data_IF_525954034852
#
_entry.id   IF_525954034852
#
_cell.length_a   1.000
_cell.length_b   1.000
_cell.length_c   1.000
_cell.angle_alpha   90.00
_cell.angle_beta   90.00
_cell.angle_gamma   90.00
#
_symmetry.space_group_name_H-M   'P 1'
#
loop_
_entity.id
_entity.type
_entity.pdbx_description
1 polymer ?
#
# COMPACT_ATOMS: atom_id res chain seq x y z
N UNK A 1 -0.68 -11.49 -18.28
CA UNK A 1 0.05 -13.35 -17.89
C UNK A 1 1.40 -12.98 -18.60
N UNK A 2 2.09 -13.30 -16.95
CA UNK A 2 3.51 -13.29 -17.22
C UNK A 2 4.12 -14.79 -17.90
N UNK A 3 5.51 -14.60 -18.16
CA UNK A 3 5.96 -15.88 -18.98
C UNK A 3 6.48 -16.71 -17.49
N UNK A 4 6.17 -17.93 -18.00
CA UNK A 4 6.60 -19.07 -16.74
C UNK A 4 5.72 -19.03 -15.45
N UNK A 5 4.45 -18.71 -15.20
CA UNK A 5 3.49 -18.35 -14.66
C UNK A 5 3.01 -20.31 -14.25
N UNK A 6 2.87 -20.80 -15.06
CA UNK A 6 2.66 -22.01 -15.23
C UNK A 6 3.89 -23.37 -14.50
N UNK A 7 5.35 -23.30 -14.46
CA UNK A 7 6.12 -23.56 -13.83
C UNK A 7 6.42 -23.40 -12.10
N UNK A 8 5.88 -22.35 -11.36
CA UNK A 8 5.39 -21.81 -10.27
C UNK A 8 4.94 -23.06 -9.41
N UNK A 9 5.72 -23.84 -8.29
CA UNK A 9 5.24 -24.85 -7.72
C UNK A 9 4.28 -24.02 -6.50
N UNK A 10 4.29 -22.92 -5.60
CA UNK A 10 3.38 -22.54 -5.20
C UNK A 10 1.58 -22.02 -5.78
N UNK A 11 1.19 -21.02 -4.82
CA UNK A 11 0.03 -20.72 -5.12
C UNK A 11 -0.15 -19.60 -6.02
N UNK A 12 -0.78 -19.02 -6.46
CA UNK A 12 -0.84 -17.86 -7.29
C UNK A 12 -2.20 -17.56 -7.14
N UNK A 13 -3.02 -16.15 -6.40
CA UNK A 13 -3.90 -15.63 -6.31
C UNK A 13 -4.49 -14.33 -6.67
N UNK A 14 -5.61 -13.71 -7.05
CA UNK A 14 -6.20 -12.91 -7.45
C UNK A 14 -6.83 -12.42 -6.40
N UNK A 15 -6.92 -11.40 -5.58
CA UNK A 15 -7.27 -10.81 -4.69
C UNK A 15 -8.95 -10.82 -5.06
N UNK A 16 -9.52 -10.65 -5.98
CA UNK A 16 -11.12 -10.58 -6.33
C UNK A 16 -11.63 -11.71 -6.03
N UNK A 17 -10.67 -12.91 -6.30
CA UNK A 17 -11.11 -14.43 -6.14
C UNK A 17 -10.35 -14.85 -5.34
N UNK A 18 -10.11 -14.66 -3.87
CA UNK A 18 -9.53 -15.21 -2.78
C UNK A 18 -10.37 -16.05 -2.43
N UNK A 19 -9.25 -17.39 -2.09
CA UNK A 19 -9.63 -18.92 -1.88
C UNK A 19 -10.25 -18.68 -0.20
N UNK A 20 -11.45 -19.59 -0.26
CA UNK A 20 -12.04 -19.37 1.44
C UNK A 20 -10.58 -20.05 2.22
N UNK A 21 -10.18 -20.69 1.83
CA UNK A 21 -8.78 -21.87 2.68
C UNK A 21 -7.85 -21.73 2.93
N UNK A 22 -7.51 -20.07 2.17
CA UNK A 22 -6.04 -20.27 1.72
C UNK A 22 -5.49 -20.46 3.08
N UNK A 23 -4.20 -21.23 3.17
CA UNK A 23 -2.99 -21.16 4.66
C UNK A 23 -1.84 -20.07 4.52
N UNK A 24 -1.66 -19.03 4.78
CA UNK A 24 -0.91 -18.17 4.79
C UNK A 24 0.59 -18.33 6.30
N UNK A 25 -0.07 -18.87 7.18
CA UNK A 25 0.94 -19.70 7.97
C UNK A 25 1.99 -19.95 7.97
N UNK A 26 3.32 -19.15 7.86
CA UNK A 26 4.48 -18.80 8.05
C UNK A 26 5.31 -19.04 6.46
N UNK A 27 4.21 -18.56 5.62
CA UNK A 27 4.40 -18.83 4.45
C UNK A 27 5.44 -17.21 3.51
N UNK A 28 6.38 -17.77 2.99
CA UNK A 28 6.71 -16.45 2.21
C UNK A 28 6.65 -16.38 0.88
N UNK A 29 5.39 -14.68 1.13
CA UNK A 29 4.14 -14.10 0.25
C UNK A 29 4.89 -13.01 -0.74
N UNK A 30 4.76 -13.21 -1.63
CA UNK A 30 4.78 -11.66 -2.63
C UNK A 30 3.79 -11.09 -3.38
N UNK A 31 3.35 -10.11 -3.14
CA UNK A 31 2.25 -9.03 -3.79
C UNK A 31 2.78 -8.62 -4.38
N UNK A 32 2.35 -8.79 -5.89
CA UNK A 32 2.37 -7.95 -7.25
C UNK A 32 1.95 -6.50 -6.95
N UNK A 33 2.07 -5.84 -6.89
CA UNK A 33 1.66 -3.81 -7.38
C UNK A 33 1.95 -3.30 -6.20
N UNK A 34 1.55 -2.09 -6.23
CA UNK A 34 1.49 -0.93 -5.17
C UNK A 34 -0.05 -0.18 -4.73
N UNK A 35 -0.78 -0.74 -5.34
CA UNK A 35 -2.33 0.46 -5.30
C UNK A 35 -2.90 0.10 -3.98
N UNK A 36 -3.66 0.69 -3.79
CA UNK A 36 -4.62 0.25 -2.44
C UNK A 36 -4.97 -1.12 -2.23
N UNK A 37 -5.22 -2.11 -3.07
CA UNK A 37 -5.34 -3.40 -2.84
C UNK A 37 -4.27 -4.08 -1.92
N UNK A 38 -2.83 -3.87 -2.74
CA UNK A 38 -1.67 -3.94 -1.73
C UNK A 38 -1.42 -3.24 -0.71
N UNK A 39 -1.67 -1.92 -0.42
CA UNK A 39 -1.38 -1.32 0.53
C UNK A 39 -2.28 -1.92 1.29
N UNK A 40 -3.23 -2.41 1.32
CA UNK A 40 -4.62 -2.81 2.56
C UNK A 40 -3.95 -4.29 3.18
N UNK A 41 -3.79 -4.72 1.66
CA UNK A 41 -3.36 -6.42 1.95
C UNK A 41 -2.07 -6.82 2.08
N UNK A 42 -1.18 -6.10 2.75
CA UNK A 42 0.38 -6.70 2.04
C UNK A 42 0.59 -6.55 4.89
N UNK A 43 -0.33 -5.20 5.26
CA UNK A 43 -0.38 -5.12 6.58
C UNK A 43 -0.93 -5.98 7.05
N UNK A 44 -2.53 -6.69 6.70
CA UNK A 44 -3.02 -7.80 7.39
C UNK A 44 -2.22 -8.84 7.17
N UNK A 45 -1.97 -9.55 6.40
CA UNK A 45 -1.17 -10.84 5.95
C UNK A 45 -0.01 -11.34 6.52
N UNK A 46 1.03 -10.17 6.89
CA UNK A 46 2.33 -9.77 7.52
C UNK A 46 2.04 -10.72 9.02
N UNK A 47 1.10 -10.14 9.06
CA UNK A 47 0.62 -10.89 10.70
C UNK A 47 0.52 -12.45 11.28
N UNK A 48 0.36 -12.77 9.49
CA UNK A 48 0.34 -14.42 9.64
C UNK A 48 1.42 -15.13 8.64
N UNK A 49 2.12 -14.64 8.19
CA UNK A 49 3.18 -15.15 6.91
C UNK A 49 4.53 -14.68 7.85
N UNK A 50 5.05 -16.11 6.74
CA UNK A 50 6.52 -15.90 7.37
C UNK A 50 7.49 -14.20 7.11
N UNK A 51 7.36 -13.69 5.94
CA UNK A 51 7.27 -12.94 5.83
C UNK A 51 6.26 -12.54 4.27
N UNK A 52 6.05 -10.59 3.87
CA UNK A 52 5.67 -10.47 2.84
C UNK A 52 6.24 -9.69 2.26
N UNK A 53 6.76 -9.38 0.87
CA UNK A 53 7.08 -8.87 0.11
C UNK A 53 6.38 -8.14 -0.69
N UNK A 54 6.43 -6.99 -0.50
CA UNK A 54 5.56 -6.17 -1.86
C UNK A 54 6.40 -5.57 -2.95
N UNK A 55 6.45 -6.28 -3.96
CA UNK A 55 6.77 -6.07 -5.72
C UNK A 55 6.22 -5.27 -6.73
N UNK A 56 6.70 -3.86 -6.83
CA UNK A 56 5.85 -2.77 -7.31
C UNK A 56 6.78 -2.28 -8.59
N UNK A 57 6.89 -2.27 -9.78
CA UNK A 57 7.16 -1.61 -10.98
C UNK A 57 8.06 -0.35 -10.79
N UNK A 58 7.57 0.59 -10.39
CA UNK A 58 7.90 1.87 -9.83
C UNK A 58 7.30 2.25 -8.68
N UNK A 59 8.04 2.99 -7.58
CA UNK A 59 7.53 3.66 -6.34
C UNK A 59 5.85 4.51 -6.71
N UNK A 60 5.36 4.71 -5.68
CA UNK A 60 4.02 5.39 -5.41
C UNK A 60 3.94 6.24 -4.37
N UNK A 61 2.99 7.53 -4.95
CA UNK A 61 2.47 7.95 -3.35
C UNK A 61 1.73 7.19 -2.68
N UNK A 62 2.24 7.30 -1.30
CA UNK A 62 1.09 7.34 -0.13
C UNK A 62 0.90 8.25 0.97
N UNK A 63 -0.12 8.48 1.12
CA UNK A 63 -0.69 9.16 2.27
C UNK A 63 -0.54 8.41 3.30
N UNK A 64 -0.79 8.68 4.72
CA UNK A 64 -0.98 8.03 6.09
C UNK A 64 -1.77 8.90 6.84
N UNK A 65 -2.83 8.29 7.36
CA UNK A 65 -3.23 9.09 8.80
C UNK A 65 -4.30 8.34 9.30
N UNK A 66 -4.76 8.64 10.44
CA UNK A 66 -5.86 8.66 11.50
C UNK A 66 -7.11 7.54 10.90
N UNK A 67 -7.43 6.51 10.80
CA UNK A 67 -8.82 6.01 10.28
C UNK A 67 -10.10 6.69 11.14
N UNK A 68 -9.88 6.70 12.35
CA UNK A 68 -10.84 8.01 13.03
C UNK A 68 -11.06 9.01 12.43
N UNK A 69 -12.38 9.12 12.77
CA UNK A 69 -13.40 10.56 12.39
C UNK A 69 -13.20 11.19 13.55
N UNK A 70 -12.24 12.11 13.62
CA UNK A 70 -12.53 13.07 15.10
C UNK A 70 -13.37 13.87 15.40
N UNK A 71 -13.97 14.49 14.34
CA UNK A 71 -15.11 15.50 13.89
C UNK A 71 -16.53 14.76 14.01
N UNK A 72 -16.48 13.44 13.48
CA UNK A 72 -17.84 12.73 13.43
C UNK A 72 -18.15 12.92 14.67
N UNK A 73 -16.50 11.73 15.44
CA UNK A 73 -16.80 11.78 17.31
C UNK A 73 -17.32 12.82 17.91
N UNK A 74 -16.59 13.81 17.74
CA UNK A 74 -17.10 15.64 17.91
C UNK A 74 -18.38 15.94 18.00
N UNK A 75 -19.06 15.40 16.80
CA UNK A 75 -20.15 15.70 16.52
C UNK A 75 -21.59 15.03 17.30
N UNK A 76 -21.11 13.49 17.60
CA UNK A 76 -21.95 12.66 18.15
C UNK A 76 -22.18 13.11 19.38
N UNK A 77 -20.76 13.89 20.56
CA UNK A 77 -20.92 14.19 21.60
C UNK A 77 -21.92 15.32 21.83
N UNK A 78 -22.41 16.17 20.56
CA UNK A 78 -22.44 17.43 20.70
C UNK A 78 -24.23 17.06 20.35
N UNK A 79 -24.16 15.66 20.27
CA UNK A 79 -25.73 15.10 20.10
C UNK A 79 -26.55 15.65 18.66
N UNK A 80 -25.57 15.73 17.86
CA UNK A 80 -25.74 15.96 16.24
C UNK A 80 -26.50 14.68 15.73
N UNK A 81 -27.55 14.64 15.35
CA UNK A 81 -28.55 13.49 14.12
C UNK A 81 -27.55 12.85 13.25
N UNK A 82 -27.23 11.43 13.22
CA UNK A 82 -26.34 10.53 12.30
C UNK A 82 -26.40 11.08 10.99
N UNK A 83 -27.17 11.48 10.21
CA UNK A 83 -27.81 11.85 9.01
C UNK A 83 -26.68 13.42 8.59
N UNK A 84 -27.35 14.31 9.63
CA UNK A 84 -26.23 15.36 9.33
C UNK A 84 -24.69 15.68 10.13
N UNK A 85 -24.28 14.56 10.50
CA UNK A 85 -22.75 14.21 11.11
C UNK A 85 -22.31 13.66 9.46
N UNK A 86 -23.30 12.80 9.21
CA UNK A 86 -22.83 11.86 7.74
C UNK A 86 -22.44 12.65 6.34
N UNK A 87 -23.53 14.04 6.50
CA UNK A 87 -23.36 15.39 5.11
C UNK A 87 -22.52 16.22 5.35
N UNK A 88 -22.13 16.30 6.91
CA UNK A 88 -21.20 17.58 6.97
C UNK A 88 -19.86 16.41 6.71
N UNK A 89 -19.28 15.58 7.54
CA UNK A 89 -18.34 14.64 7.25
C UNK A 89 -18.05 14.05 5.38
N UNK A 90 -18.93 13.59 4.56
CA UNK A 90 -19.06 13.80 3.53
C UNK A 90 -18.37 15.30 2.91
N UNK A 91 -19.62 16.31 3.23
CA UNK A 91 -18.90 17.32 1.93
C UNK A 91 -17.40 18.08 2.94
N UNK A 92 -16.87 17.99 4.02
CA UNK A 92 -15.52 18.16 4.41
C UNK A 92 -14.87 17.36 3.68
N UNK A 93 -14.83 15.76 3.29
CA UNK A 93 -13.94 15.10 2.66
C UNK A 93 -14.29 15.63 1.26
N UNK A 94 -14.84 16.00 0.52
CA UNK A 94 -14.67 16.10 -0.86
C UNK A 94 -14.56 17.63 -0.71
N UNK A 95 -14.06 18.55 0.42
CA UNK A 95 -13.54 19.95 -0.19
C UNK A 95 -12.06 19.61 0.06
N UNK A 96 -11.71 18.94 1.18
CA UNK A 96 -10.02 18.33 2.06
C UNK A 96 -9.97 18.00 0.39
N UNK A 97 -10.35 16.64 -0.17
CA UNK A 97 -9.75 16.32 -1.38
C UNK A 97 -9.49 17.02 -2.89
N UNK A 98 -10.55 18.12 -2.71
CA UNK A 98 -10.21 19.18 -4.02
C UNK A 98 -9.30 20.38 -3.70
N UNK A 99 -9.07 20.52 -2.30
CA UNK A 99 -8.18 21.50 -1.64
C UNK A 99 -6.74 20.88 -1.75
N UNK A 100 -6.64 19.38 -1.07
CA UNK A 100 -5.05 18.65 -1.84
C UNK A 100 -4.99 18.04 -2.98
N UNK A 101 -6.02 18.21 -3.88
CA UNK A 101 -5.72 17.95 -5.79
C UNK A 101 -5.84 19.57 -6.13
N UNK A 102 -5.71 20.57 -5.19
CA UNK A 102 -5.39 22.28 -6.00
C UNK A 102 -3.86 21.93 -5.42
N UNK A 103 -3.59 22.32 -4.16
CA UNK A 103 -2.33 22.09 -3.56
C UNK A 103 -1.28 21.05 -4.44
N UNK A 104 -1.64 19.89 -4.92
CA UNK A 104 -0.49 18.97 -5.65
C UNK A 104 -0.23 19.52 -7.05
N UNK A 105 -0.82 20.71 -7.20
CA UNK A 105 -0.87 21.15 -9.05
C UNK A 105 -0.25 22.78 -8.59
N UNK A 106 -0.26 23.37 -7.76
CA UNK A 106 0.01 24.56 -7.49
C UNK A 106 1.47 24.77 -6.67
N UNK A 107 1.47 23.65 -6.05
CA UNK A 107 2.94 23.37 -5.06
C UNK A 107 3.54 21.96 -4.86
N UNK A 108 3.47 21.41 -5.96
CA UNK A 108 3.92 20.05 -5.27
C UNK A 108 4.90 19.28 -4.56
N UNK A 109 5.53 20.52 -4.81
CA UNK A 109 7.12 20.03 -3.92
C UNK A 109 6.73 20.33 -2.32
N UNK A 110 5.76 21.16 -2.02
CA UNK A 110 5.47 20.93 -0.64
C UNK A 110 4.71 19.76 0.03
N UNK A 111 3.66 19.80 -1.19
CA UNK A 111 2.79 18.09 -1.07
C UNK A 111 3.94 17.14 -0.94
N UNK A 112 4.60 16.44 -2.01
CA UNK A 112 5.72 15.68 -1.94
C UNK A 112 6.62 15.81 -0.02
N UNK A 113 7.05 16.77 0.16
CA UNK A 113 7.39 17.23 1.50
C UNK A 113 6.63 16.44 2.62
N UNK A 114 5.42 16.84 2.19
CA UNK A 114 4.21 16.55 3.15
C UNK A 114 4.06 15.22 3.52
N UNK A 115 4.14 14.61 2.11
CA UNK A 115 3.80 12.84 2.37
C UNK A 115 4.87 11.98 2.43
N UNK A 116 5.86 12.66 2.53
CA UNK A 116 7.10 12.09 3.01
C UNK A 116 7.25 12.45 4.41
N UNK A 117 7.49 13.29 5.25
CA UNK A 117 7.30 13.85 6.32
C UNK A 117 6.33 12.58 6.66
N UNK A 118 4.97 12.15 6.57
CA UNK A 118 4.49 11.73 7.21
C UNK A 118 4.73 9.99 7.01
N UNK A 119 5.20 9.84 5.95
CA UNK A 119 5.64 8.32 6.06
C UNK A 119 7.33 8.67 7.18
N UNK A 120 8.15 9.09 6.93
CA UNK A 120 9.25 9.79 7.88
C UNK A 120 8.93 9.59 9.39
N UNK A 121 7.73 10.07 10.23
CA UNK A 121 6.88 10.17 11.58
C UNK A 121 6.96 8.72 11.72
N UNK A 122 6.16 7.59 10.88
CA UNK A 122 5.92 6.24 11.54
C UNK A 122 7.12 5.48 11.01
N UNK A 123 7.97 5.64 10.23
CA UNK A 123 9.20 4.85 9.79
C UNK A 123 10.26 5.21 10.96
N UNK A 124 10.66 6.30 10.92
CA UNK A 124 11.70 6.99 11.37
C UNK A 124 12.71 7.88 10.39
N UNK A 125 13.03 8.64 11.18
CA UNK A 125 14.11 9.66 10.26
C UNK A 125 15.12 9.58 8.97
N UNK A 126 15.40 8.25 9.76
CA UNK A 126 16.70 7.63 8.61
C UNK A 126 16.70 6.91 7.96
N UNK A 127 14.76 6.09 7.70
CA UNK A 127 14.56 5.31 7.00
C UNK A 127 14.49 5.51 5.34
N UNK A 128 15.19 4.69 4.59
CA UNK A 128 14.93 4.00 3.21
C UNK A 128 13.70 4.91 2.29
N UNK A 129 14.03 6.14 2.07
CA UNK A 129 12.66 6.49 1.15
C UNK A 129 12.83 6.11 -0.25
N UNK A 130 13.81 5.52 -0.89
CA UNK A 130 13.54 4.95 -2.21
C UNK A 130 12.51 4.26 -2.57
N UNK A 131 12.34 3.36 -2.19
CA UNK A 131 11.17 2.72 -2.25
C UNK A 131 9.51 3.28 -2.64
N UNK A 132 9.39 4.60 -1.81
CA UNK A 132 8.24 5.15 -1.97
C UNK A 132 8.48 6.79 -2.37
N UNK A 133 9.46 6.84 -3.01
CA UNK A 133 9.93 8.18 -3.98
C UNK A 133 9.87 8.34 -5.60
N UNK A 134 8.72 8.13 -6.37
CA UNK A 134 8.06 8.23 -7.78
C UNK A 134 8.71 9.30 -8.05
N UNK A 135 9.02 9.56 -9.00
CA UNK A 135 9.78 10.47 -9.80
C UNK A 135 9.03 11.47 -11.04
N UNK A 136 7.13 11.19 -10.79
CA UNK A 136 6.27 12.08 -11.13
C UNK A 136 5.66 13.03 -9.69
N UNK A 137 5.04 14.20 -9.81
CA UNK A 137 4.46 15.01 -8.97
C UNK A 137 3.59 14.37 -8.52
N UNK A 138 2.85 14.45 -6.88
CA UNK A 138 1.60 14.04 -6.38
C UNK A 138 0.39 14.32 -6.95
N UNK A 139 -0.27 13.32 -7.04
CA UNK A 139 -1.80 13.34 -7.83
C UNK A 139 -1.58 13.14 -9.18
N UNK A 140 -0.82 12.99 -10.34
CA UNK A 140 -0.38 12.11 -11.32
C UNK A 140 -1.07 10.74 -11.61
N UNK A 141 -0.75 10.25 -10.53
CA UNK A 141 -1.43 9.12 -10.39
C UNK A 141 -2.01 8.98 -9.21
N UNK A 142 -2.95 7.77 -8.79
CA UNK A 142 -3.45 8.00 -7.69
C UNK A 142 -2.65 7.63 -6.41
N UNK A 143 -2.83 8.82 -5.19
CA UNK A 143 -2.17 8.59 -4.25
C UNK A 143 -3.01 7.38 -3.19
N UNK A 144 -1.93 6.49 -2.31
CA UNK A 144 -2.58 4.90 -2.08
C UNK A 144 -3.08 5.58 -0.45
N UNK A 145 -4.04 5.65 -0.41
CA UNK A 145 -4.28 5.76 1.72
C UNK A 145 -3.59 4.56 2.83
N UNK A 146 -3.10 5.13 3.70
CA UNK A 146 -2.24 3.89 4.89
C UNK A 146 -3.32 4.47 6.07
N UNK A 147 -4.03 3.52 5.98
CA UNK A 147 -4.98 4.27 7.45
C UNK A 147 -3.85 3.72 8.81
N UNK A 148 -3.71 4.90 9.87
CA UNK A 148 -3.21 4.25 10.74
C UNK A 148 -1.21 4.56 10.63
N UNK A 149 -0.80 3.78 9.07
CA UNK A 149 0.37 4.07 9.15
C UNK A 149 0.73 2.10 9.14
N UNK A 150 -0.43 1.15 9.35
CA UNK A 150 -0.24 0.01 9.67
C UNK A 150 0.72 -0.30 8.28
N UNK A 151 0.76 -0.60 6.92
CA UNK A 151 1.26 -0.68 5.90
C UNK A 151 3.27 -0.57 6.64
N UNK A 152 3.45 0.82 6.57
CA UNK A 152 4.85 1.35 7.30
C UNK A 152 5.27 0.66 8.35
N UNK A 153 3.87 0.59 9.80
CA UNK A 153 4.56 -0.45 11.04
C UNK A 153 5.30 -1.77 10.23
N UNK A 154 4.49 -2.97 9.26
CA UNK A 154 4.50 -3.99 9.05
C UNK A 154 6.18 -3.65 8.49
N UNK A 155 6.71 -2.73 7.44
CA UNK A 155 8.13 -2.67 6.82
C UNK A 155 8.93 -2.24 7.79
N UNK A 156 8.85 -1.43 9.10
CA UNK A 156 9.68 -1.19 9.83
C UNK A 156 9.73 -1.84 10.89
N UNK A 157 8.79 -3.09 10.94
CA UNK A 157 9.13 -4.51 12.05
C UNK A 157 9.78 -5.39 11.44
N UNK A 158 10.19 -5.34 10.38
CA UNK A 158 10.79 -6.20 9.07
C UNK A 158 9.63 -7.54 8.87
N UNK A 159 8.25 -7.13 9.22
CA UNK A 159 7.32 -8.12 8.44
C UNK A 159 6.91 -8.01 7.00
N UNK A 160 7.17 -6.82 6.76
CA UNK A 160 7.16 -6.68 5.14
C UNK A 160 8.46 -5.76 4.77
N UNK A 161 8.23 -6.23 3.30
CA UNK A 161 9.45 -5.40 2.30
C UNK A 161 8.65 -4.69 1.28
N UNK A 162 9.88 -4.00 0.70
CA UNK A 162 9.75 -3.87 -0.53
C UNK A 162 10.33 -3.64 -1.70
N UNK A 163 10.01 -4.15 -2.48
CA UNK A 163 11.25 -4.29 -3.78
C UNK A 163 10.52 -3.60 -4.84
N UNK A 164 11.26 -3.02 -5.50
CA UNK A 164 11.16 -2.37 -6.76
C UNK A 164 11.85 -2.41 -8.05
N UNK A 165 11.28 -3.42 -8.80
CA UNK A 165 12.24 -3.97 -10.15
C UNK A 165 10.40 -4.52 -10.72
N UNK A 166 11.16 -4.83 -12.13
CA UNK A 166 10.20 -5.43 -13.28
C UNK A 166 10.51 -6.71 -13.07
N UNK A 167 9.39 -7.40 -13.59
CA UNK A 167 9.36 -8.89 -13.93
C UNK A 167 9.53 -9.35 -14.82
N UNK A 168 10.77 -10.51 -14.63
CA UNK A 168 11.68 -10.87 -15.97
C UNK A 168 10.65 -12.02 -16.62
N UNK A 169 10.57 -13.18 -15.26
CA UNK A 169 9.12 -14.36 -15.43
C UNK A 169 9.14 -15.17 -14.09
N UNK A 170 8.57 -15.52 -13.93
CA UNK A 170 8.12 -16.75 -12.66
C UNK A 170 9.06 -17.78 -12.88
N UNK A 171 9.59 -18.09 -12.05
CA UNK A 171 10.35 -19.64 -12.07
C UNK A 171 10.27 -20.51 -10.81
N UNK A 172 10.18 -22.00 -10.90
CA UNK A 172 9.66 -22.53 -9.89
C UNK A 172 9.22 -22.15 -8.61
N UNK A 173 10.34 -21.53 -7.92
CA UNK A 173 10.74 -21.18 -6.62
C UNK A 173 10.22 -19.70 -6.50
N UNK A 174 9.66 -19.42 -7.03
CA UNK A 174 9.33 -17.45 -7.20
C UNK A 174 9.44 -16.77 -8.32
N UNK A 175 9.36 -15.31 -8.22
CA UNK A 175 9.67 -14.65 -9.40
C UNK A 175 11.40 -14.04 -9.22
N UNK A 176 11.57 -14.50 -10.85
CA UNK A 176 12.97 -13.48 -10.98
C UNK A 176 12.66 -11.84 -11.63
N UNK A 177 13.71 -11.55 -11.02
CA UNK A 177 13.46 -10.04 -11.64
C UNK A 177 14.19 -9.60 -12.51
N UNK A 178 14.19 -8.44 -13.59
CA UNK A 178 15.54 -8.25 -14.63
C UNK A 178 16.48 -7.46 -14.12
N UNK A 179 16.35 -7.79 -12.37
CA UNK A 179 18.03 -7.73 -11.91
C UNK A 179 18.90 -8.34 -11.29
N UNK A 180 18.04 -9.85 -12.14
CA UNK A 180 18.88 -11.14 -12.01
C UNK A 180 18.42 -11.49 -10.62
N UNK A 181 18.21 -11.08 -9.38
CA UNK A 181 17.48 -11.21 -8.50
C UNK A 181 16.04 -12.29 -8.48
N UNK A 182 16.32 -13.56 -7.58
CA UNK A 182 14.81 -14.11 -7.46
C UNK A 182 14.12 -13.97 -5.80
N UNK A 183 12.86 -13.36 -6.27
CA UNK A 183 12.15 -13.44 -5.40
C UNK A 183 11.54 -15.11 -4.89
N UNK A 184 11.94 -15.82 -3.52
CA UNK A 184 11.36 -16.89 -3.15
C UNK A 184 9.98 -16.76 -2.50
N UNK A 185 8.73 -17.29 -3.29
CA UNK A 185 7.59 -17.68 -2.73
C UNK A 185 7.06 -18.67 -2.66
N UNK A 186 6.14 -18.69 -1.23
CA UNK A 186 5.09 -20.23 -1.55
C UNK A 186 3.90 -19.22 -1.82
N UNK A 187 3.48 -18.37 -2.01
CA UNK A 187 2.61 -17.71 -2.33
C UNK A 187 2.96 -16.47 -3.05
N UNK A 188 2.06 -16.39 -4.45
CA UNK A 188 1.91 -14.73 -5.38
C UNK A 188 0.74 -14.24 -5.46
N UNK A 189 0.54 -13.30 -4.61
CA UNK A 189 -0.79 -12.26 -4.90
C UNK A 189 -0.21 -11.40 -6.15
N UNK A 190 -1.82 -11.60 -7.24
CA UNK A 190 -1.72 -10.54 -7.99
C UNK A 190 -2.36 -9.17 -8.11
N UNK A 191 -1.87 -8.33 -7.11
CA UNK A 191 -2.67 -7.17 -6.82
C UNK A 191 -2.73 -5.99 -8.18
N UNK A 192 -2.53 -6.57 -9.11
CA UNK A 192 -2.31 -5.01 -9.99
C UNK A 192 -4.05 -5.21 -11.13
N UNK A 193 -4.29 -4.11 -11.11
CA UNK A 193 -5.47 -3.69 -11.50
C UNK A 193 -5.51 -4.09 -13.70
#
# INVERSE_FOLDING_TARGET
DWEGMDSFKGEIVHPQNWPDNIDLSGKKVVVIGSGATAATLVPNIAKSCEHVTMLQRSPTYFSTGRNANDLADELRRLEIDEEWIHTIIRKKALTDQRDFTAAARSDPDAVKKMLFDNIKAVMGEDCDMTPFTPDYRPWRQRIAFVPDGDFFHAVREGQASVVTDHIDRFVPEGIKLKSGEVLEADIIITATG
#
